data_IF_317475316021
#
_entry.id   IF_317475316021
#
_cell.length_a   1.000
_cell.length_b   1.000
_cell.length_c   1.000
_cell.angle_alpha   90.00
_cell.angle_beta   90.00
_cell.angle_gamma   90.00
#
_symmetry.space_group_name_H-M   'P 1'
#
loop_
_entity.id
_entity.type
_entity.pdbx_description
1 polymer ?
#
# COMPACT_ATOMS: atom_id res chain seq x y z
N UNK A 1 2.06 -14.56 -12.25
CA UNK A 1 3.04 -15.24 -12.24
C UNK A 1 4.15 -15.77 -12.99
N UNK A 2 3.22 -16.28 -14.15
CA UNK A 2 4.32 -17.29 -15.46
C UNK A 2 4.55 -16.03 -16.51
N UNK A 3 3.73 -14.73 -16.82
CA UNK A 3 4.87 -13.47 -17.10
C UNK A 3 6.36 -13.33 -16.52
N UNK A 4 6.22 -13.37 -15.27
CA UNK A 4 7.40 -12.98 -14.39
C UNK A 4 7.04 -11.82 -12.85
N UNK A 5 5.57 -11.89 -13.05
CA UNK A 5 5.12 -11.28 -11.55
C UNK A 5 5.50 -11.86 -10.29
N UNK A 6 5.93 -10.82 -9.81
CA UNK A 6 6.76 -11.02 -8.11
C UNK A 6 6.09 -11.06 -7.17
N UNK A 7 4.98 -10.57 -7.48
CA UNK A 7 3.82 -10.36 -6.05
C UNK A 7 2.10 -10.08 -6.99
N UNK A 8 1.59 -10.35 -6.53
CA UNK A 8 0.14 -9.85 -6.36
C UNK A 8 -0.81 -8.80 -5.49
N UNK A 9 -1.74 -7.71 -6.52
CA UNK A 9 -2.16 -6.81 -5.43
C UNK A 9 -3.48 -6.71 -6.02
N UNK A 10 -4.70 -6.89 -5.22
CA UNK A 10 -6.16 -6.76 -5.63
C UNK A 10 -6.51 -5.66 -5.10
N UNK A 11 -7.78 -5.17 -5.64
CA UNK A 11 -8.10 -3.98 -4.72
C UNK A 11 -9.58 -4.42 -3.75
N UNK A 12 -9.63 -5.67 -3.51
CA UNK A 12 -10.44 -6.63 -2.57
C UNK A 12 -9.73 -7.52 -2.41
N UNK A 13 -11.02 -8.06 -1.35
CA UNK A 13 -10.40 -9.26 -0.71
C UNK A 13 -10.25 -10.63 -1.37
N UNK A 14 -9.78 -11.07 -1.77
CA UNK A 14 -10.30 -12.53 -2.62
C UNK A 14 -9.26 -13.81 -2.26
N UNK A 15 -9.87 -14.75 -1.18
CA UNK A 15 -9.04 -15.64 -0.87
C UNK A 15 -8.45 -16.62 -2.04
N UNK A 16 -8.99 -16.57 -3.31
CA UNK A 16 -8.15 -17.68 -3.64
C UNK A 16 -7.23 -17.12 -4.72
N UNK A 17 -7.21 -16.16 -4.97
CA UNK A 17 -6.00 -15.05 -4.97
C UNK A 17 -4.63 -15.43 -3.73
N UNK A 18 -5.20 -15.14 -2.73
CA UNK A 18 -3.86 -15.24 -1.46
C UNK A 18 -3.64 -16.95 -1.31
N UNK A 19 -4.37 -17.89 -1.84
CA UNK A 19 -4.29 -19.48 -1.54
C UNK A 19 -2.90 -19.58 -3.37
N UNK A 20 -4.01 -19.09 -3.83
CA UNK A 20 -2.79 -19.06 -5.36
C UNK A 20 -1.21 -18.70 -5.13
N UNK A 21 -1.47 -17.41 -4.86
CA UNK A 21 -0.13 -16.42 -4.67
C UNK A 21 0.36 -17.47 -3.85
N UNK A 22 0.15 -17.69 -2.54
CA UNK A 22 0.80 -18.49 -1.48
C UNK A 22 1.36 -20.09 -2.35
N UNK A 23 0.65 -20.72 -2.95
CA UNK A 23 1.28 -21.92 -3.36
C UNK A 23 2.04 -21.57 -4.50
N UNK A 24 2.14 -20.46 -5.40
CA UNK A 24 3.21 -19.71 -6.54
C UNK A 24 4.29 -19.24 -5.83
N UNK A 25 4.25 -19.11 -4.41
CA UNK A 25 5.91 -18.66 -3.78
C UNK A 25 6.04 -17.14 -4.23
N UNK A 26 5.10 -16.28 -4.29
CA UNK A 26 4.66 -14.93 -4.90
C UNK A 26 3.71 -14.01 -3.36
N UNK A 27 4.78 -12.77 -3.32
CA UNK A 27 3.95 -12.13 -2.12
C UNK A 27 2.53 -11.91 -2.76
N UNK A 28 1.76 -12.00 -1.80
CA UNK A 28 0.57 -11.14 -1.74
C UNK A 28 -0.32 -10.33 -1.16
N UNK A 29 -0.93 -8.91 -1.31
CA UNK A 29 -1.32 -7.77 -1.07
C UNK A 29 -2.78 -7.62 -1.26
N UNK A 30 -3.94 -8.61 -0.72
CA UNK A 30 -5.04 -8.49 -1.20
C UNK A 30 -5.81 -6.84 -0.42
N UNK A 31 -6.40 -6.43 -1.22
CA UNK A 31 -7.52 -5.22 -0.86
C UNK A 31 -7.80 -5.66 0.09
N UNK A 32 -8.45 -4.60 1.46
CA UNK A 32 -9.73 -4.85 2.14
C UNK A 32 -9.75 -3.25 2.50
N UNK A 33 -10.87 -3.25 3.61
CA UNK A 33 -11.01 -1.83 3.95
C UNK A 33 -11.42 -2.06 5.36
N UNK A 34 -12.88 -2.93 5.92
CA UNK A 34 -12.73 -3.02 7.36
C UNK A 34 -11.84 -3.33 8.16
N UNK A 35 -11.82 -3.88 9.20
CA UNK A 35 -11.05 -4.60 10.27
C UNK A 35 -11.75 -5.95 9.92
N UNK A 36 -12.92 -6.71 10.11
CA UNK A 36 -13.12 -7.75 9.06
C UNK A 36 -11.95 -8.32 8.19
N UNK A 37 -12.31 -7.60 7.27
CA UNK A 37 -11.58 -8.02 5.82
C UNK A 37 -10.42 -7.99 6.03
N UNK A 38 -9.61 -6.90 7.05
CA UNK A 38 -8.44 -7.08 6.66
C UNK A 38 -7.85 -8.64 7.67
N UNK A 39 -8.31 -8.34 8.94
CA UNK A 39 -8.33 -9.45 9.87
C UNK A 39 -8.29 -11.34 8.96
N UNK A 40 -9.27 -11.25 8.01
CA UNK A 40 -9.44 -12.38 7.00
C UNK A 40 -8.41 -12.39 6.29
N UNK A 41 -8.03 -11.48 5.44
CA UNK A 41 -6.69 -11.51 4.52
C UNK A 41 -5.49 -11.77 5.65
N UNK A 42 -5.74 -11.79 6.75
CA UNK A 42 -4.46 -11.88 7.34
C UNK A 42 -4.45 -13.49 8.15
N UNK A 43 -5.63 -13.57 8.38
CA UNK A 43 -5.79 -15.10 8.49
C UNK A 43 -5.77 -16.21 7.63
N UNK A 44 -5.67 -15.24 6.59
CA UNK A 44 -5.24 -16.41 4.91
C UNK A 44 -4.08 -16.46 4.56
N UNK A 45 -3.48 -16.05 5.61
CA UNK A 45 -2.11 -15.68 5.07
C UNK A 45 -1.56 -14.82 4.32
N UNK A 46 -2.48 -13.57 4.14
CA UNK A 46 -1.44 -12.72 3.13
C UNK A 46 -0.37 -12.16 3.72
N UNK A 47 0.99 -11.70 2.67
CA UNK A 47 1.94 -11.21 3.17
C UNK A 47 1.62 -9.61 3.83
N UNK A 48 1.28 -8.67 3.06
CA UNK A 48 0.51 -7.55 3.58
C UNK A 48 -0.85 -7.41 3.08
N UNK A 49 -1.72 -6.29 3.98
CA UNK A 49 -3.08 -6.21 3.32
C UNK A 49 -2.83 -4.48 3.09
N UNK A 50 -3.93 -4.11 1.88
CA UNK A 50 -3.72 -3.15 0.99
C UNK A 50 -5.38 -2.68 1.90
N UNK A 51 -5.06 -1.70 2.26
CA UNK A 51 -6.43 -0.54 2.77
C UNK A 51 -6.77 0.34 1.33
N UNK A 52 -7.50 -0.13 1.05
CA UNK A 52 -7.99 0.77 -0.35
C UNK A 52 -10.02 1.04 -0.18
N UNK A 53 -10.02 2.30 -1.06
CA UNK A 53 -9.52 3.37 -0.49
C UNK A 53 -9.27 4.04 0.76
N UNK A 54 -8.12 4.13 0.86
CA UNK A 54 -7.65 4.93 2.23
C UNK A 54 -8.08 6.50 2.45
N UNK A 55 -7.61 7.02 1.05
CA UNK A 55 -7.83 8.33 1.64
C UNK A 55 -9.38 8.64 1.93
N UNK A 56 -10.61 8.29 1.10
CA UNK A 56 -12.15 8.55 1.41
C UNK A 56 -12.32 8.23 2.91
N UNK A 57 -11.76 7.21 3.64
CA UNK A 57 -12.08 6.29 4.96
C UNK A 57 -11.64 6.84 6.00
N UNK A 58 -10.45 8.22 5.97
CA UNK A 58 -10.57 9.11 7.01
C UNK A 58 -8.85 9.09 7.09
N UNK A 59 -8.17 8.56 5.77
CA UNK A 59 -6.45 8.58 5.59
C UNK A 59 -5.27 7.90 6.77
N UNK A 60 -4.66 9.17 7.21
CA UNK A 60 -3.67 8.24 8.47
C UNK A 60 -4.37 7.88 9.45
N UNK A 61 -5.57 8.72 10.07
CA UNK A 61 -6.08 8.57 11.34
C UNK A 61 -6.86 7.14 11.13
N UNK A 62 -7.37 6.78 9.82
CA UNK A 62 -8.11 5.49 9.61
C UNK A 62 -6.67 4.22 10.40
N UNK A 63 -5.84 5.02 9.56
CA UNK A 63 -4.87 3.80 9.84
C UNK A 63 -4.31 3.15 11.27
N UNK A 64 -4.26 4.86 11.81
CA UNK A 64 -3.98 4.42 13.60
C UNK A 64 -5.18 3.73 13.84
N UNK A 65 -6.44 3.98 13.68
CA UNK A 65 -7.58 3.61 14.31
C UNK A 65 -7.38 2.00 14.57
N UNK A 66 -6.87 1.66 13.25
CA UNK A 66 -7.33 -0.03 13.16
C UNK A 66 -5.94 -0.85 13.38
N UNK A 67 -4.13 0.05 13.05
CA UNK A 67 -3.64 -0.30 13.75
C UNK A 67 -3.64 -0.62 15.53
N UNK A 68 -4.04 0.36 16.58
CA UNK A 68 -4.04 0.27 17.53
C UNK A 68 -4.34 -1.26 17.77
N UNK A 69 -5.62 -1.86 17.75
CA UNK A 69 -5.85 -3.24 17.41
C UNK A 69 -5.19 -4.53 17.15
N UNK A 70 -4.40 -3.78 15.67
CA UNK A 70 -4.13 -4.96 15.12
C UNK A 70 -2.43 -4.56 14.56
N UNK A 71 -2.18 -4.44 15.26
CA UNK A 71 -0.44 -3.92 15.47
C UNK A 71 0.52 -4.91 14.65
N UNK A 72 0.20 -6.16 14.81
CA UNK A 72 1.35 -7.44 14.23
C UNK A 72 0.74 -7.47 12.17
N UNK A 73 -0.27 -6.90 12.20
CA UNK A 73 -0.86 -6.83 10.41
C UNK A 73 -0.37 -6.07 9.63
N UNK A 74 0.80 -6.02 8.97
CA UNK A 74 1.38 -4.77 8.14
C UNK A 74 0.45 -4.26 6.96
N UNK A 75 -0.32 -3.12 6.98
CA UNK A 75 -1.34 -2.17 6.10
C UNK A 75 -0.27 -1.33 5.04
N UNK A 76 -1.23 -1.24 4.08
CA UNK A 76 -0.48 -0.63 3.13
C UNK A 76 -1.37 0.16 2.81
N UNK A 77 -1.58 1.38 2.79
CA UNK A 77 -3.21 2.12 2.56
C UNK A 77 -2.57 2.91 1.05
N UNK A 78 -3.36 2.43 0.30
CA UNK A 78 -3.76 3.06 -0.99
C UNK A 78 -4.94 3.89 -1.52
N UNK A 79 -4.86 4.81 -2.20
CA UNK A 79 -5.94 5.63 -3.02
C UNK A 79 -5.84 6.68 -1.86
N UNK A 80 -6.13 8.12 -2.49
CA UNK A 80 -5.27 9.00 -1.58
C UNK A 80 -3.90 9.65 -1.25
N UNK A 81 -3.73 8.62 -1.26
CA UNK A 81 -1.62 8.76 -0.88
C UNK A 81 -0.60 9.77 -1.91
N UNK A 82 -0.47 10.49 -1.18
CA UNK A 82 0.30 12.23 -2.02
C UNK A 82 1.59 12.45 -1.03
N UNK A 83 2.41 13.30 -1.81
CA UNK A 83 3.64 13.97 -0.94
C UNK A 83 3.28 14.03 0.46
N UNK A 84 2.01 15.28 0.57
CA UNK A 84 1.81 15.85 1.89
C UNK A 84 1.33 14.89 2.98
N UNK A 85 0.96 13.68 2.69
CA UNK A 85 0.38 12.34 3.64
C UNK A 85 0.94 12.00 3.99
N UNK A 86 2.22 11.75 2.77
CA UNK A 86 3.28 9.89 2.78
C UNK A 86 3.66 9.78 4.05
N UNK A 87 4.10 10.98 4.68
CA UNK A 87 4.97 10.91 6.08
C UNK A 87 3.87 10.72 7.26
N UNK A 88 2.79 11.09 7.41
CA UNK A 88 1.70 11.19 8.34
C UNK A 88 0.90 9.49 8.16
N UNK A 89 0.93 8.69 7.07
CA UNK A 89 0.61 7.48 6.80
C UNK A 89 1.99 6.49 7.37
N UNK A 90 2.90 7.07 7.21
CA UNK A 90 3.97 5.85 7.88
C UNK A 90 4.16 6.34 9.32
N UNK A 91 3.73 7.52 9.63
CA UNK A 91 4.16 7.67 11.18
C UNK A 91 2.27 6.82 11.85
N UNK A 92 1.29 6.76 11.42
CA UNK A 92 0.18 6.09 11.32
C UNK A 92 0.42 4.70 11.69
N UNK A 93 1.10 4.04 11.58
CA UNK A 93 2.25 2.87 11.29
C UNK A 93 2.00 1.83 10.15
N UNK A 94 1.63 1.99 8.90
CA UNK A 94 1.73 1.77 7.73
C UNK A 94 3.23 0.91 7.19
N UNK A 95 3.09 0.33 6.77
CA UNK A 95 4.06 -0.94 6.92
C UNK A 95 5.19 -0.39 5.03
N UNK A 96 4.16 -0.02 4.21
CA UNK A 96 4.47 0.64 3.08
C UNK A 96 3.00 1.46 2.41
N UNK A 97 3.39 2.27 1.38
CA UNK A 97 2.44 2.89 0.52
C UNK A 97 2.26 2.52 -1.13
N UNK A 98 0.83 2.56 -1.55
CA UNK A 98 0.45 2.35 -2.72
C UNK A 98 -0.01 3.48 -3.13
N UNK A 99 1.03 4.31 -3.94
CA UNK A 99 1.04 5.42 -4.94
C UNK A 99 0.85 5.17 -6.29
N UNK A 100 -0.45 6.11 -6.76
CA UNK A 100 -0.39 5.52 -8.37
C UNK A 100 -0.58 6.70 -9.09
N UNK A 101 -1.56 7.48 -9.30
CA UNK A 101 -1.45 8.71 -9.97
C UNK A 101 -0.48 9.92 -9.61
N UNK A 102 -0.42 10.14 -8.49
CA UNK A 102 0.01 10.66 -7.71
C UNK A 102 2.12 10.54 -8.29
N UNK A 103 2.02 9.48 -8.23
CA UNK A 103 3.67 8.89 -8.64
C UNK A 103 3.85 8.94 -10.19
N UNK A 104 3.20 8.72 -10.95
CA UNK A 104 2.83 7.99 -12.41
C UNK A 104 2.37 9.35 -12.87
N UNK A 105 2.76 10.75 -13.77
CA UNK A 105 2.33 11.46 -13.99
C UNK A 105 2.11 11.05 -15.74
N UNK A 106 0.09 11.59 -16.11
CA UNK A 106 -0.03 10.48 -17.19
C UNK A 106 0.88 11.37 -18.62
N UNK A 107 0.94 13.02 -17.92
CA UNK A 107 0.93 14.18 -18.85
C UNK A 107 3.04 13.79 -19.37
N UNK A 108 3.83 13.36 -18.16
CA UNK A 108 5.38 13.13 -18.17
C UNK A 108 5.37 11.88 -18.83
N UNK A 109 4.17 10.88 -18.66
CA UNK A 109 4.74 9.37 -19.62
C UNK A 109 4.43 9.36 -20.85
N UNK A 110 3.27 10.51 -21.80
CA UNK A 110 3.00 10.51 -22.74
C UNK A 110 3.89 11.53 -23.57
N UNK A 111 4.73 12.60 -22.49
CA UNK A 111 6.01 13.56 -23.40
C UNK A 111 7.08 12.62 -23.29
N UNK A 112 7.04 11.53 -22.63
CA UNK A 112 8.34 10.70 -22.19
C UNK A 112 9.53 11.22 -21.51
N UNK A 113 8.65 12.43 -20.64
CA UNK A 113 9.18 12.69 -19.71
C UNK A 113 9.51 12.11 -18.06
N UNK A 114 10.28 11.00 -18.34
CA UNK A 114 10.27 10.25 -17.25
C UNK A 114 11.37 10.37 -15.67
N UNK A 115 11.76 11.48 -16.06
CA UNK A 115 12.40 12.45 -15.15
C UNK A 115 12.14 12.69 -14.14
N UNK A 116 10.47 13.49 -14.60
CA UNK A 116 9.59 14.13 -12.99
C UNK A 116 9.08 13.23 -12.46
N UNK A 117 8.73 11.58 -13.23
CA UNK A 117 8.41 10.61 -12.66
C UNK A 117 9.29 9.99 -11.42
N UNK A 118 10.87 9.98 -11.60
CA UNK A 118 12.14 9.74 -10.90
C UNK A 118 12.47 10.28 -9.95
N UNK A 119 12.20 12.20 -9.99
CA UNK A 119 12.17 12.82 -8.95
C UNK A 119 11.28 13.16 -7.95
N UNK A 120 9.67 12.73 -8.26
CA UNK A 120 9.11 12.09 -7.79
C UNK A 120 8.96 10.97 -6.62
N UNK A 121 9.39 9.92 -6.86
CA UNK A 121 9.89 8.35 -6.61
C UNK A 121 10.85 8.83 -5.25
N UNK A 122 12.08 9.68 -6.24
CA UNK A 122 12.93 9.93 -4.68
C UNK A 122 12.23 10.80 -3.90
N UNK A 123 11.06 11.93 -4.05
CA UNK A 123 11.04 12.65 -3.08
C UNK A 123 9.72 11.64 -1.87
N UNK A 124 9.27 10.82 -2.33
CA UNK A 124 8.32 9.83 -1.66
C UNK A 124 9.38 9.13 -0.73
N UNK A 125 10.43 8.63 -1.33
CA UNK A 125 11.58 7.68 -0.90
C UNK A 125 11.87 8.71 0.41
N UNK A 126 12.30 9.74 0.42
CA UNK A 126 12.87 10.71 0.91
C UNK A 126 11.87 11.15 2.36
N UNK A 127 10.62 11.14 1.99
CA UNK A 127 9.60 12.00 3.38
C UNK A 127 9.08 10.01 3.88
N UNK A 128 9.17 8.83 3.32
CA UNK A 128 9.25 7.59 4.16
C UNK A 128 10.54 7.84 4.89
N UNK A 129 11.52 7.70 4.85
CA UNK A 129 12.72 8.08 5.30
C UNK A 129 12.98 8.63 6.70
N UNK A 130 12.62 9.67 6.38
CA UNK A 130 12.59 11.03 7.21
C UNK A 130 11.48 10.54 8.91
N UNK A 131 10.01 10.16 7.68
CA UNK A 131 9.18 9.28 8.74
C UNK A 131 9.61 8.36 9.83
N UNK A 132 10.44 7.32 9.42
CA UNK A 132 10.86 6.50 9.77
C UNK A 132 12.05 6.78 10.85
N UNK A 133 13.15 7.13 10.28
CA UNK A 133 14.52 7.96 11.07
C UNK A 133 13.99 8.63 12.32
N UNK A 134 12.59 9.00 12.87
CA UNK A 134 12.96 9.91 13.70
C UNK A 134 11.99 9.12 15.13
N UNK A 135 12.09 7.79 14.78
CA UNK A 135 11.59 6.60 16.04
C UNK A 135 13.35 6.15 16.72
#
# INVERSE_FOLDING_TARGET
VLAGARFLVSPSLNLDLIHFGREAGVVVIPGAMTPTEIVTAWNAQADLVKVFPAGPVGGPEYIRAIKAPLPQIPLVPTGGVNLQNAAAFIRAGAAALGVGGELVDKKAVAQGNFAVITETAKAFLKAIRDARGKG
#
